data_IF_846753213003
#
_entry.id   IF_846753213003
#
_cell.length_a   1.000
_cell.length_b   1.000
_cell.length_c   1.000
_cell.angle_alpha   90.00
_cell.angle_beta   90.00
_cell.angle_gamma   90.00
#
_symmetry.space_group_name_H-M   'P 1'
#
loop_
_entity.id
_entity.type
_entity.pdbx_description
1 polymer ?
#
# COMPACT_ATOMS: atom_id res chain seq x y z
N UNK A 1 -12.84 -5.08 22.98
CA UNK A 1 -12.06 -4.36 23.72
C UNK A 1 -10.42 -3.94 21.95
N UNK A 2 -11.31 -2.91 21.15
CA UNK A 2 -10.09 -2.91 19.89
C UNK A 2 -9.33 -1.16 19.97
N UNK A 3 -9.50 -0.63 21.50
CA UNK A 3 -9.20 0.52 21.74
C UNK A 3 -7.46 1.31 21.28
N UNK A 4 -6.59 -0.09 21.76
CA UNK A 4 -5.43 0.20 21.22
C UNK A 4 -4.86 -0.31 19.71
N UNK A 5 -5.40 -0.65 19.34
CA UNK A 5 -5.61 -1.16 17.84
C UNK A 5 -5.57 0.11 16.73
N UNK A 6 -6.44 0.68 17.16
CA UNK A 6 -7.22 1.81 16.01
C UNK A 6 -6.76 3.24 16.23
N UNK A 7 -5.97 3.68 17.03
CA UNK A 7 -5.30 4.99 16.76
C UNK A 7 -4.66 5.63 15.70
N UNK A 8 -4.39 6.77 15.02
CA UNK A 8 -4.22 7.37 13.92
C UNK A 8 -2.54 7.20 13.99
N UNK A 9 -1.79 7.40 14.98
CA UNK A 9 -0.77 6.80 15.69
C UNK A 9 -0.11 5.74 15.21
N UNK A 10 -0.73 4.54 16.34
CA UNK A 10 -0.35 3.29 15.39
C UNK A 10 -0.65 2.75 14.47
N UNK A 11 -1.27 3.28 13.59
CA UNK A 11 -1.53 3.21 11.96
C UNK A 11 -0.18 3.36 11.40
N UNK A 12 0.00 4.76 11.63
CA UNK A 12 1.53 5.56 10.84
C UNK A 12 2.49 4.62 11.40
N UNK A 13 2.49 4.36 12.95
CA UNK A 13 4.19 3.40 12.92
C UNK A 13 3.70 2.09 12.57
N UNK A 14 2.63 1.46 12.10
CA UNK A 14 2.56 -0.11 11.46
C UNK A 14 2.90 0.29 10.04
N UNK A 15 2.21 1.03 9.05
CA UNK A 15 2.80 1.92 8.08
C UNK A 15 4.32 1.83 7.29
N UNK A 16 4.80 2.62 8.62
CA UNK A 16 6.23 3.02 8.40
C UNK A 16 6.99 1.85 8.63
N UNK A 17 7.14 0.82 9.86
CA UNK A 17 7.29 -0.30 10.23
C UNK A 17 7.20 -1.02 8.38
N UNK A 18 5.97 -1.31 8.42
CA UNK A 18 5.95 -2.14 7.08
C UNK A 18 6.58 -1.44 5.61
N UNK A 19 6.78 -0.04 5.42
CA UNK A 19 7.64 0.56 4.93
C UNK A 19 9.14 0.10 4.83
N UNK A 20 9.65 0.14 5.63
CA UNK A 20 11.06 -0.35 6.33
C UNK A 20 11.22 -1.43 6.12
N UNK A 21 10.29 -2.55 6.38
CA UNK A 21 10.63 -3.90 5.40
C UNK A 21 10.62 -4.24 4.03
N UNK A 22 9.85 -3.35 3.20
CA UNK A 22 9.71 -3.30 1.81
C UNK A 22 10.67 -2.40 1.31
N UNK A 23 11.54 -1.55 1.68
CA UNK A 23 12.71 -0.73 1.59
C UNK A 23 13.91 -1.64 1.58
N UNK A 24 13.99 -3.27 2.42
CA UNK A 24 15.53 -4.26 2.77
C UNK A 24 14.79 -4.97 2.11
N UNK A 25 14.06 -5.40 1.09
CA UNK A 25 13.84 -6.46 0.28
C UNK A 25 12.57 -7.65 0.62
N UNK A 26 12.45 -7.22 2.21
CA UNK A 26 11.84 -8.00 3.38
C UNK A 26 10.02 -7.86 2.96
N UNK A 27 9.86 -8.21 1.65
CA UNK A 27 8.56 -8.03 1.66
C UNK A 27 7.62 -8.69 1.77
N UNK A 28 7.80 -10.19 2.06
CA UNK A 28 7.17 -10.92 2.79
C UNK A 28 6.40 -10.66 4.35
N UNK A 29 7.54 -9.94 5.09
CA UNK A 29 6.65 -9.23 6.21
C UNK A 29 6.66 -8.11 6.07
N UNK A 30 6.81 -7.40 5.33
CA UNK A 30 5.54 -6.14 5.11
C UNK A 30 4.45 -6.60 4.87
N UNK A 31 4.17 -7.60 3.49
CA UNK A 31 2.79 -7.80 3.45
C UNK A 31 1.86 -8.46 4.57
N UNK A 32 2.78 -8.88 5.62
CA UNK A 32 1.84 -9.07 7.10
C UNK A 32 0.94 -7.84 7.85
N UNK A 33 2.50 -6.67 7.78
CA UNK A 33 1.66 -5.26 8.04
C UNK A 33 0.57 -4.76 7.68
N UNK A 34 0.67 -4.62 6.06
CA UNK A 34 0.19 -4.35 5.27
C UNK A 34 -1.59 -4.70 5.26
N UNK A 35 -1.79 -6.11 5.65
CA UNK A 35 -2.96 -6.82 5.64
C UNK A 35 -3.56 -6.49 6.71
N UNK A 36 -3.17 -6.39 8.20
CA UNK A 36 -3.57 -5.68 9.07
C UNK A 36 -3.85 -4.41 8.90
N UNK A 37 -2.89 -3.48 8.55
CA UNK A 37 -3.76 -1.99 8.13
C UNK A 37 -4.38 -2.06 7.00
N UNK A 38 -4.73 -2.87 5.90
CA UNK A 38 -5.76 -2.98 5.31
C UNK A 38 -7.36 -2.79 5.76
N UNK A 39 -6.80 -3.43 7.14
CA UNK A 39 -8.40 -4.10 7.23
C UNK A 39 -8.97 -2.52 8.14
N UNK A 40 -7.90 -2.04 9.14
CA UNK A 40 -7.92 -1.26 9.87
C UNK A 40 -8.01 0.47 8.79
N UNK A 41 -7.58 0.35 7.69
CA UNK A 41 -7.61 1.93 7.35
C UNK A 41 -7.33 1.60 5.71
N UNK A 42 -8.55 1.62 5.07
CA UNK A 42 -8.58 0.48 3.85
C UNK A 42 -8.47 1.75 2.73
N UNK A 43 -8.44 2.95 3.26
CA UNK A 43 -8.75 3.94 2.25
C UNK A 43 -7.19 4.88 2.11
N UNK A 44 -6.56 4.28 2.86
CA UNK A 44 -5.25 5.00 2.94
C UNK A 44 -4.39 4.66 1.87
N UNK A 45 -4.61 5.97 1.23
CA UNK A 45 -4.16 5.88 -0.21
C UNK A 45 -2.48 5.09 -0.69
N UNK A 46 -1.48 5.95 0.38
CA UNK A 46 -0.09 5.08 0.04
C UNK A 46 -0.38 3.79 0.20
N UNK A 47 -1.01 2.90 1.32
CA UNK A 47 -1.17 1.70 2.13
C UNK A 47 -0.97 1.16 0.60
N UNK A 48 -2.15 1.27 -0.26
CA UNK A 48 -2.17 0.71 -1.53
C UNK A 48 -1.18 0.68 -2.67
N UNK A 49 0.02 1.75 -2.61
CA UNK A 49 0.70 1.62 -3.82
C UNK A 49 1.87 0.83 -2.60
N UNK A 50 2.02 0.69 -1.61
CA UNK A 50 2.86 0.09 -1.10
C UNK A 50 2.40 -1.84 -0.90
N UNK A 51 1.32 -2.14 -1.05
CA UNK A 51 0.82 -3.36 -1.19
C UNK A 51 1.43 -3.84 -2.81
N UNK A 52 0.98 -3.03 -3.76
CA UNK A 52 0.94 -2.81 -5.24
C UNK A 52 2.71 -3.32 -5.44
N UNK A 53 3.75 -2.55 -4.89
CA UNK A 53 4.99 -2.36 -5.19
C UNK A 53 5.51 -3.76 -4.54
N UNK A 54 5.12 -4.14 -3.48
CA UNK A 54 5.42 -5.56 -2.66
C UNK A 54 5.09 -6.68 -3.59
N UNK A 55 3.72 -6.79 -4.05
CA UNK A 55 2.92 -7.69 -4.73
C UNK A 55 3.81 -8.12 -5.74
N UNK A 56 4.41 -6.94 -6.78
CA UNK A 56 4.89 -6.63 -7.65
C UNK A 56 6.67 -7.16 -7.67
N UNK A 57 7.09 -7.06 -6.34
CA UNK A 57 8.64 -7.27 -6.25
C UNK A 57 8.24 -9.46 -5.94
N UNK A 58 7.17 -9.62 -5.13
CA UNK A 58 7.19 -11.11 -5.09
C UNK A 58 7.03 -11.80 -6.17
N UNK A 59 6.18 -11.11 -7.39
CA UNK A 59 6.09 -11.77 -8.59
C UNK A 59 4.50 -12.13 -8.38
N UNK A 60 3.67 -11.71 -7.73
CA UNK A 60 2.18 -12.07 -7.66
C UNK A 60 1.40 -11.17 -8.42
N UNK A 61 1.26 -10.99 -9.83
CA UNK A 61 1.26 -10.11 -10.91
C UNK A 61 -0.01 -10.31 -11.12
N UNK A 62 -1.21 -11.03 -10.72
CA UNK A 62 -2.73 -11.24 -10.80
C UNK A 62 -3.46 -10.49 -9.37
N UNK A 63 -2.75 -9.98 -8.64
CA UNK A 63 -3.05 -8.99 -7.63
C UNK A 63 -2.71 -7.31 -7.30
N UNK A 64 -1.93 -7.37 -8.20
CA UNK A 64 -0.93 -6.51 -8.40
C UNK A 64 -1.73 -4.93 -8.56
N UNK A 65 -2.74 -5.36 -9.89
CA UNK A 65 -3.38 -4.62 -10.79
C UNK A 65 -4.28 -3.83 -9.96
N UNK A 66 -5.49 -4.59 -9.15
CA UNK A 66 -5.98 -3.84 -8.60
C UNK A 66 -5.88 -3.03 -7.22
N UNK A 67 -4.71 -2.97 -7.01
CA UNK A 67 -4.04 -2.20 -5.51
C UNK A 67 -3.59 -0.70 -6.72
N UNK A 68 -2.92 -0.91 -7.67
CA UNK A 68 -2.56 0.44 -8.53
C UNK A 68 -3.50 0.64 -9.06
N UNK A 69 -4.52 0.13 -9.82
CA UNK A 69 -5.94 0.69 -10.22
C UNK A 69 -6.63 1.23 -8.80
N UNK A 70 -6.40 0.85 -7.50
CA UNK A 70 -7.42 1.63 -6.85
C UNK A 70 -6.27 2.79 -6.01
N UNK A 71 -5.23 2.83 -6.29
CA UNK A 71 -4.21 3.74 -6.11
C UNK A 71 -4.60 4.79 -6.79
N UNK A 72 -4.30 4.52 -8.33
CA UNK A 72 -4.40 5.74 -9.22
C UNK A 72 -5.62 6.32 -9.21
N UNK A 73 -6.63 5.86 -9.24
CA UNK A 73 -7.96 6.40 -9.28
C UNK A 73 -7.84 7.05 -7.80
N UNK A 74 -7.63 6.56 -6.76
CA UNK A 74 -7.91 7.56 -5.70
C UNK A 74 -7.12 8.95 -5.71
N UNK A 75 -5.45 8.95 -6.51
CA UNK A 75 -4.89 10.24 -6.75
C UNK A 75 -5.54 10.94 -7.92
N UNK A 76 -6.35 10.48 -8.75
CA UNK A 76 -7.47 11.34 -9.84
C UNK A 76 -7.89 11.86 -8.91
N UNK A 77 -9.25 11.56 -8.23
CA UNK A 77 -10.21 11.98 -7.33
C UNK A 77 -9.32 13.16 -6.14
N UNK A 78 -8.28 13.20 -6.22
CA UNK A 78 -7.45 14.12 -5.49
C UNK A 78 -7.08 15.15 -6.28
N UNK A 79 -7.00 15.00 -7.60
CA UNK A 79 -6.48 16.46 -8.45
C UNK A 79 -4.85 15.89 -8.56
N UNK A 80 -4.45 15.13 -8.06
CA UNK A 80 -2.99 14.66 -8.00
C UNK A 80 -2.24 13.67 -8.68
N UNK A 81 -2.98 14.10 -9.82
CA UNK A 81 -2.26 12.89 -11.36
C UNK A 81 -0.67 13.03 -11.25
N UNK A 82 -0.08 14.28 -11.01
CA UNK A 82 1.53 14.38 -11.06
C UNK A 82 1.96 14.17 -10.19
N UNK A 83 1.48 13.44 -9.20
CA UNK A 83 2.06 12.50 -7.96
C UNK A 83 1.96 11.05 -7.78
N UNK A 84 1.54 10.95 -9.35
CA UNK A 84 1.20 9.87 -9.42
C UNK A 84 2.61 8.72 -10.35
N UNK A 85 3.49 7.50 -9.25
CA UNK A 85 4.57 7.11 -10.05
C UNK A 85 4.30 7.00 -11.86
N UNK A 86 5.24 7.19 -12.44
CA UNK A 86 5.16 5.80 -14.08
C UNK A 86 5.13 4.55 -13.83
N UNK A 87 5.60 3.96 -12.80
CA UNK A 87 5.39 2.48 -12.22
C UNK A 87 3.72 1.88 -12.33
N UNK A 88 3.28 3.21 -11.27
CA UNK A 88 1.91 2.47 -11.42
C UNK A 88 0.98 2.50 -13.10
N UNK A 89 1.00 3.34 -13.79
CA UNK A 89 1.07 3.35 -15.28
C UNK A 89 1.48 1.50 -15.90
N UNK A 90 2.45 1.59 -15.68
CA UNK A 90 3.52 0.82 -16.58
C UNK A 90 3.16 -0.83 -15.75
N UNK A 91 2.81 -0.61 -14.66
CA UNK A 91 2.46 -2.08 -14.10
C UNK A 91 0.77 -2.31 -13.99
N UNK A 92 0.40 -1.63 -14.75
CA UNK A 92 -1.58 -1.46 -14.17
C UNK A 92 -1.90 -2.39 -15.74
N UNK A 93 -1.35 -2.70 -16.67
CA UNK A 93 -1.81 -3.07 -17.71
C UNK A 93 -1.19 -4.72 -17.90
#
# INVERSE_FOLDING_TARGET
MYGMLSSRENISEYNDIGFYFSQDDEHILAMEIYKQLLILAPDRVPLKLNIADSLWTLGRKNEVKSFYAAYLDAMLKKGAANKVPARVEARTH
#
